data_IF_714925807979
#
_entry.id   IF_714925807979
#
_cell.length_a   1.000
_cell.length_b   1.000
_cell.length_c   1.000
_cell.angle_alpha   90.00
_cell.angle_beta   90.00
_cell.angle_gamma   90.00
#
_symmetry.space_group_name_H-M   'P 1'
#
loop_
_entity.id
_entity.type
_entity.pdbx_description
1 polymer ?
#
# COMPACT_ATOMS: atom_id res chain seq x y z
N UNK A 1 17.27 -23.66 -24.41
CA UNK A 1 16.12 -24.14 -23.16
C UNK A 1 16.61 -23.30 -22.19
N UNK A 2 16.03 -22.57 -21.72
CA UNK A 2 16.40 -21.41 -20.18
C UNK A 2 15.37 -21.74 -19.06
N UNK A 3 14.77 -23.38 -19.30
CA UNK A 3 13.83 -23.35 -18.02
C UNK A 3 14.09 -23.48 -16.45
N UNK A 4 15.33 -23.26 -16.24
CA UNK A 4 15.62 -23.71 -14.54
C UNK A 4 15.30 -22.23 -14.12
N UNK A 5 15.69 -21.04 -14.82
CA UNK A 5 16.27 -19.76 -14.61
C UNK A 5 14.79 -18.79 -13.92
N UNK A 6 13.80 -19.63 -14.97
CA UNK A 6 12.41 -18.89 -15.09
C UNK A 6 11.63 -19.35 -13.64
N UNK A 7 11.61 -21.10 -13.67
CA UNK A 7 10.89 -21.11 -12.27
C UNK A 7 11.20 -20.73 -10.84
N UNK A 8 12.46 -20.66 -11.03
CA UNK A 8 13.40 -19.92 -9.53
C UNK A 8 12.91 -18.54 -9.60
N UNK A 9 12.97 -18.33 -10.41
CA UNK A 9 12.61 -16.62 -9.88
C UNK A 9 10.89 -15.94 -9.75
N UNK A 10 10.40 -17.20 -10.57
CA UNK A 10 8.98 -17.27 -10.20
C UNK A 10 8.13 -17.61 -8.54
N UNK A 11 9.57 -18.14 -8.35
CA UNK A 11 9.68 -18.64 -6.72
C UNK A 11 9.49 -17.82 -5.83
N UNK A 12 10.81 -17.21 -6.34
CA UNK A 12 11.08 -16.02 -5.32
C UNK A 12 9.85 -15.14 -5.46
N UNK A 13 9.85 -14.52 -6.47
CA UNK A 13 8.44 -13.41 -6.45
C UNK A 13 7.43 -13.82 -5.85
N UNK A 14 6.88 -15.06 -5.75
CA UNK A 14 6.12 -15.35 -5.15
C UNK A 14 6.50 -15.49 -3.44
N UNK A 15 7.52 -15.75 -3.05
CA UNK A 15 7.92 -15.76 -1.73
C UNK A 15 8.30 -14.53 -1.42
N UNK A 16 8.07 -13.49 -2.29
CA UNK A 16 8.19 -11.86 -1.47
C UNK A 16 6.76 -11.39 -1.28
N UNK A 17 6.05 -11.35 -2.92
CA UNK A 17 4.33 -11.21 -2.86
C UNK A 17 3.25 -11.26 -2.15
N UNK A 18 3.76 -12.65 -1.55
CA UNK A 18 2.49 -13.53 -0.89
C UNK A 18 2.73 -12.79 0.66
N UNK A 19 3.37 -12.60 1.43
CA UNK A 19 4.20 -11.92 2.78
C UNK A 19 4.03 -11.05 2.27
N UNK A 20 4.18 -9.89 1.41
CA UNK A 20 3.58 -8.26 0.96
C UNK A 20 2.74 -7.93 1.04
N UNK A 21 1.37 -8.64 0.05
CA UNK A 21 0.24 -8.22 0.66
C UNK A 21 -0.83 -8.99 1.48
N UNK A 22 0.16 -9.90 2.14
CA UNK A 22 -0.64 -10.43 3.44
C UNK A 22 -0.15 -9.13 4.80
N UNK A 23 1.14 -8.51 4.83
CA UNK A 23 0.84 -7.52 5.34
C UNK A 23 0.52 -6.17 4.70
N UNK A 24 0.10 -6.02 3.61
CA UNK A 24 -0.62 -4.87 3.05
C UNK A 24 -1.66 -4.86 3.40
N UNK A 25 -2.79 -5.71 3.33
CA UNK A 25 -3.96 -6.49 3.55
C UNK A 25 -4.30 -6.10 5.27
N UNK A 26 -3.19 -6.43 6.58
CA UNK A 26 -2.94 -6.18 7.20
C UNK A 26 -3.01 -4.95 7.96
N UNK A 27 -2.42 -4.16 7.01
CA UNK A 27 -2.44 -2.34 7.20
C UNK A 27 -3.55 -1.77 7.31
N UNK A 28 -4.49 -2.53 6.48
CA UNK A 28 -5.70 -1.86 6.19
C UNK A 28 -6.53 -2.07 7.32
N UNK A 29 -6.41 -2.49 8.18
CA UNK A 29 -7.00 -3.08 9.76
C UNK A 29 -6.85 -1.63 10.24
N UNK A 30 -5.69 -1.25 10.58
CA UNK A 30 -5.71 -0.14 10.99
C UNK A 30 -6.02 1.18 10.55
N UNK A 31 -5.87 1.45 9.64
CA UNK A 31 -6.43 1.93 8.51
C UNK A 31 -7.85 2.79 8.53
N UNK A 32 -8.68 1.63 8.49
CA UNK A 32 -10.33 0.87 8.96
C UNK A 32 -10.45 1.56 10.03
N UNK A 33 -10.09 1.17 10.82
CA UNK A 33 -10.50 1.79 12.51
C UNK A 33 -10.41 3.68 12.85
N UNK A 34 -9.06 3.83 11.77
CA UNK A 34 -9.07 5.96 11.78
C UNK A 34 -10.08 6.48 11.40
N UNK A 35 -10.59 5.58 9.86
CA UNK A 35 -11.77 5.85 9.22
C UNK A 35 -12.39 5.96 9.95
N UNK A 36 -12.89 5.48 10.58
CA UNK A 36 -13.72 4.41 11.43
C UNK A 36 -14.37 5.87 12.58
N UNK A 37 -12.97 6.16 13.37
CA UNK A 37 -12.93 7.14 14.23
C UNK A 37 -12.54 8.47 13.68
N UNK A 38 -12.82 8.74 12.78
CA UNK A 38 -12.30 9.83 11.88
C UNK A 38 -13.18 11.01 12.44
N UNK A 39 -14.52 10.87 12.14
CA UNK A 39 -16.07 12.03 12.69
C UNK A 39 -15.69 12.23 13.96
N UNK A 40 -15.58 11.71 15.12
CA UNK A 40 -14.63 11.85 16.42
C UNK A 40 -13.62 12.55 16.39
N UNK A 41 -12.92 12.77 15.19
CA UNK A 41 -11.77 13.61 15.59
C UNK A 41 -11.75 15.00 14.82
N UNK A 42 -13.27 15.27 14.00
CA UNK A 42 -13.91 16.11 13.65
C UNK A 42 -14.29 17.39 14.28
N UNK A 43 -15.14 16.54 15.34
CA UNK A 43 -15.76 16.92 16.51
C UNK A 43 -14.68 18.07 17.38
N UNK A 44 -13.41 18.05 17.01
CA UNK A 44 -12.47 18.80 17.96
C UNK A 44 -11.93 20.34 17.54
N UNK A 45 -12.97 20.17 16.42
CA UNK A 45 -12.69 21.90 15.83
C UNK A 45 -11.71 21.83 14.53
N UNK A 46 -11.92 23.44 13.61
CA UNK A 46 -10.91 23.36 12.41
C UNK A 46 -9.36 23.84 12.90
N UNK A 47 -8.81 22.17 12.28
CA UNK A 47 -7.43 22.59 12.59
C UNK A 47 -6.65 22.95 10.98
N UNK A 48 -5.58 23.45 10.23
CA UNK A 48 -4.59 23.41 9.44
C UNK A 48 -4.29 21.97 9.03
N UNK A 49 -4.45 22.22 7.98
CA UNK A 49 -3.96 20.22 7.55
C UNK A 49 -5.24 19.07 7.81
N UNK A 50 -6.30 19.22 8.60
CA UNK A 50 -7.54 18.43 8.49
C UNK A 50 -7.92 18.00 7.48
N UNK A 51 -8.34 18.78 6.14
CA UNK A 51 -8.85 18.44 4.51
C UNK A 51 -7.72 17.20 4.04
N UNK A 52 -6.22 17.68 4.51
CA UNK A 52 -5.30 16.79 3.74
C UNK A 52 -5.00 15.72 3.98
N UNK A 53 -5.45 15.44 5.72
CA UNK A 53 -5.17 14.29 6.48
C UNK A 53 -6.46 13.14 6.22
N UNK A 54 -7.27 13.24 5.88
CA UNK A 54 -8.53 13.17 5.64
C UNK A 54 -8.61 12.62 4.18
N UNK A 55 -7.69 12.99 3.21
CA UNK A 55 -8.01 12.94 1.92
C UNK A 55 -6.97 11.80 1.74
N UNK A 56 -5.66 12.03 2.40
CA UNK A 56 -4.92 10.83 2.43
C UNK A 56 -5.08 9.10 3.41
N UNK A 57 -6.12 9.90 3.92
CA UNK A 57 -5.98 8.66 4.83
C UNK A 57 -7.93 7.72 4.27
N UNK A 58 -8.17 8.34 3.23
CA UNK A 58 -8.92 7.45 2.72
C UNK A 58 -8.51 7.21 1.33
N UNK A 59 -7.58 7.84 0.94
CA UNK A 59 -6.68 7.15 -0.42
C UNK A 59 -5.74 6.17 -0.22
N UNK A 60 -5.25 5.83 1.10
CA UNK A 60 -4.32 5.02 1.25
C UNK A 60 -5.01 3.67 0.71
N UNK A 61 -5.99 3.21 1.81
CA UNK A 61 -6.86 2.04 1.28
C UNK A 61 -6.96 1.87 -0.03
N UNK A 62 -7.74 2.56 -1.14
CA UNK A 62 -7.68 2.72 -2.49
C UNK A 62 -6.34 2.25 -3.30
N UNK A 63 -5.15 3.15 -2.32
CA UNK A 63 -4.38 2.98 -2.96
C UNK A 63 -3.11 1.44 -2.97
N UNK A 64 -3.60 1.19 -1.61
CA UNK A 64 -2.48 -0.10 -1.57
C UNK A 64 -3.75 -1.16 -2.36
N UNK A 65 -5.49 -1.30 -2.49
CA UNK A 65 -5.86 -2.35 -2.93
C UNK A 65 -5.67 -2.45 -4.99
N UNK A 66 -5.55 -1.14 -5.39
CA UNK A 66 -5.05 -0.83 -6.67
C UNK A 66 -3.73 -1.45 -6.97
N UNK A 67 -2.57 -1.14 -6.07
CA UNK A 67 -1.18 -1.78 -6.05
C UNK A 67 -1.24 -3.25 -5.84
N UNK A 68 -2.03 -3.96 -4.87
CA UNK A 68 -2.54 -5.22 -5.01
C UNK A 68 -2.99 -6.13 -6.10
N UNK A 69 -3.74 -5.00 -6.80
CA UNK A 69 -4.48 -6.03 -7.95
C UNK A 69 -3.31 -5.90 -9.19
N UNK A 70 -2.96 -3.99 -9.29
CA UNK A 70 -1.87 -3.91 -10.29
C UNK A 70 -0.44 -4.85 -10.49
N UNK A 71 -0.54 -5.53 -8.94
CA UNK A 71 0.60 -6.11 -8.63
C UNK A 71 0.50 -7.79 -9.37
N UNK A 72 -0.85 -8.38 -9.43
CA UNK A 72 -1.08 -9.20 -9.28
C UNK A 72 -1.09 -9.56 -11.12
N UNK A 73 -1.98 -8.39 -11.58
CA UNK A 73 -2.09 -8.64 -12.93
C UNK A 73 -0.25 -8.43 -13.90
N UNK A 74 0.46 -7.96 -12.94
CA UNK A 74 1.42 -7.77 -14.09
C UNK A 74 2.59 -9.07 -13.75
N UNK A 75 2.36 -9.77 -12.16
CA UNK A 75 2.91 -11.20 -12.31
C UNK A 75 1.76 -12.03 -13.08
N UNK A 76 1.36 -12.46 -13.84
CA UNK A 76 0.38 -12.98 -14.46
C UNK A 76 1.03 -12.80 -15.74
N UNK A 77 1.05 -11.70 -15.94
CA UNK A 77 2.06 -11.30 -17.43
C UNK A 77 3.54 -11.55 -17.36
N UNK A 78 3.93 -12.43 -16.45
CA UNK A 78 5.79 -12.53 -16.44
C UNK A 78 6.13 -11.58 -16.64
N UNK A 79 6.15 -10.41 -16.29
CA UNK A 79 6.65 -9.21 -16.35
C UNK A 79 7.02 -8.83 -14.80
N UNK A 80 7.88 -10.01 -14.02
CA UNK A 80 8.08 -9.91 -12.35
C UNK A 80 9.20 -8.86 -11.59
N UNK A 81 9.99 -8.10 -12.90
CA UNK A 81 10.58 -6.71 -12.32
C UNK A 81 9.25 -5.29 -12.30
N UNK A 82 8.69 -5.68 -13.07
CA UNK A 82 7.57 -4.95 -13.07
C UNK A 82 6.34 -5.09 -11.51
N UNK A 83 6.07 -6.43 -11.37
CA UNK A 83 5.26 -6.96 -9.97
C UNK A 83 5.83 -6.26 -8.82
N UNK A 84 7.79 -6.79 -8.70
CA UNK A 84 8.64 -6.26 -7.50
C UNK A 84 8.13 -4.12 -7.74
N UNK A 85 8.53 -3.51 -8.19
CA UNK A 85 8.22 -2.00 -8.76
C UNK A 85 6.91 -1.56 -8.26
N UNK A 86 5.76 -2.39 -8.41
CA UNK A 86 4.57 -1.86 -7.73
C UNK A 86 4.22 -2.00 -6.57
N UNK A 87 4.69 -2.99 -6.03
CA UNK A 87 4.97 -3.97 -4.46
C UNK A 87 5.59 -2.52 -3.63
N UNK A 88 6.59 -1.94 -4.58
CA UNK A 88 7.13 -1.02 -3.82
C UNK A 88 5.82 0.41 -3.19
N UNK A 89 5.01 0.62 -4.13
CA UNK A 89 4.19 1.93 -3.79
C UNK A 89 3.84 2.07 -2.59
N UNK A 90 3.21 1.14 -1.94
CA UNK A 90 2.38 1.05 -0.77
C UNK A 90 3.10 1.50 0.59
N UNK A 91 4.66 1.01 0.47
CA UNK A 91 5.70 1.56 1.02
C UNK A 91 5.95 3.08 0.80
N UNK A 92 6.30 3.46 -0.28
CA UNK A 92 6.09 4.73 -0.83
C UNK A 92 5.24 5.57 -0.03
N UNK A 93 4.05 5.10 -0.37
CA UNK A 93 2.81 5.74 0.04
C UNK A 93 3.09 6.01 1.83
N UNK A 94 3.23 4.76 2.28
CA UNK A 94 3.31 5.07 3.99
C UNK A 94 4.47 6.15 4.39
N UNK A 95 5.71 6.27 3.65
CA UNK A 95 6.71 7.33 3.69
C UNK A 95 6.02 8.30 3.78
N UNK A 96 5.07 8.92 2.78
CA UNK A 96 4.82 10.35 2.39
C UNK A 96 3.76 10.70 3.26
N UNK A 97 3.26 9.24 3.42
CA UNK A 97 2.19 9.68 4.84
C UNK A 97 3.22 9.48 6.13
N UNK A 98 4.17 9.32 6.79
CA UNK A 98 4.96 9.24 8.12
C UNK A 98 5.52 11.25 8.11
N UNK A 99 6.04 11.67 6.34
CA UNK A 99 6.61 12.64 6.62
C UNK A 99 5.87 13.88 6.31
N UNK A 100 4.84 13.66 5.83
CA UNK A 100 3.58 14.60 6.30
C UNK A 100 2.69 14.78 7.70
N UNK A 101 2.71 13.77 8.14
CA UNK A 101 2.17 13.65 9.52
C UNK A 101 3.35 14.47 10.36
N UNK A 102 4.78 14.44 10.34
CA UNK A 102 5.66 14.73 11.24
C UNK A 102 6.06 16.19 11.17
N UNK A 103 5.32 16.76 9.57
CA UNK A 103 5.67 18.35 9.30
C UNK A 103 4.70 19.00 10.05
N UNK A 104 2.85 18.61 10.09
CA UNK A 104 2.00 19.16 10.34
C UNK A 104 1.50 18.73 11.67
N UNK A 105 2.47 17.78 12.67
CA UNK A 105 2.22 17.73 13.91
C UNK A 105 2.93 18.38 14.78
#
# INVERSE_FOLDING_TARGET
>A
MNAPATLLRKRIALCILIPATVLFLASLVPAGMTILFSPMAFDAGPKPGLPAFIITLFAYPVVVLLTIIATWISFAGHAYRLAMWLNLLPIIHLIVLVVETSITG
#
